data_IF_642667859803
#
_entry.id   IF_642667859803
#
_cell.length_a   1.000
_cell.length_b   1.000
_cell.length_c   1.000
_cell.angle_alpha   90.00
_cell.angle_beta   90.00
_cell.angle_gamma   90.00
#
_symmetry.space_group_name_H-M   'P 1'
#
loop_
_entity.id
_entity.type
_entity.pdbx_description
1 polymer ?
#
# COMPACT_ATOMS: atom_id res chain seq x y z
N UNK A 1 7.49 -1.29 -19.15
CA UNK A 1 6.38 -1.87 -17.62
C UNK A 1 7.32 -1.08 -16.35
N UNK A 2 7.10 -0.26 -15.71
CA UNK A 2 8.04 0.39 -14.85
C UNK A 2 7.51 -0.75 -13.44
N UNK A 3 8.97 -1.23 -12.70
CA UNK A 3 8.92 -1.78 -11.32
C UNK A 3 7.75 -1.75 -10.53
N UNK A 4 7.13 -0.57 -10.35
CA UNK A 4 5.92 0.22 -9.97
C UNK A 4 4.35 -0.58 -10.20
N UNK A 5 4.71 -0.79 -11.58
CA UNK A 5 3.26 -0.94 -12.43
C UNK A 5 3.60 -2.54 -12.15
N UNK A 6 4.48 -3.49 -12.36
CA UNK A 6 4.79 -5.13 -11.73
C UNK A 6 4.12 -5.10 -10.79
N UNK A 7 4.10 -4.43 -10.00
CA UNK A 7 4.23 -4.26 -8.32
C UNK A 7 2.77 -4.10 -8.10
N UNK A 8 1.99 -3.55 -8.61
CA UNK A 8 0.49 -2.72 -8.68
C UNK A 8 -0.43 -3.69 -9.52
N UNK A 9 -0.37 -4.46 -10.34
CA UNK A 9 -0.52 -5.55 -10.80
C UNK A 9 -0.63 -6.93 -10.47
N UNK A 10 0.63 -7.18 -9.25
CA UNK A 10 1.16 -8.81 -8.50
C UNK A 10 0.21 -8.37 -7.50
N UNK A 11 -0.14 -6.87 -6.74
CA UNK A 11 -1.48 -6.60 -5.57
C UNK A 11 -2.70 -6.62 -6.38
N UNK A 12 -3.09 -5.89 -7.19
CA UNK A 12 -4.00 -6.14 -7.84
C UNK A 12 -4.56 -7.50 -7.92
N UNK A 13 -3.80 -8.71 -8.76
CA UNK A 13 -3.76 -10.12 -9.02
C UNK A 13 -4.28 -10.72 -7.23
N UNK A 14 -3.78 -9.89 -5.76
CA UNK A 14 -3.39 -10.93 -4.91
C UNK A 14 -4.02 -9.76 -3.80
N UNK A 15 -5.12 -9.49 -4.09
CA UNK A 15 -5.27 -8.66 -2.54
C UNK A 15 -5.73 -8.93 -1.87
N UNK A 16 -6.31 -10.43 -1.39
CA UNK A 16 -6.42 -11.17 -0.38
C UNK A 16 -5.04 -11.76 0.20
N UNK A 17 -3.93 -11.41 -0.07
CA UNK A 17 -2.73 -12.40 0.08
C UNK A 17 -1.50 -11.32 -0.04
N UNK A 18 -1.79 -9.88 0.39
CA UNK A 18 -0.52 -8.94 -0.27
C UNK A 18 0.10 -8.97 1.24
N UNK A 19 1.22 -9.32 1.23
CA UNK A 19 2.25 -9.23 2.34
C UNK A 19 2.35 -7.93 2.51
N UNK A 20 2.71 -7.81 3.56
CA UNK A 20 3.61 -5.98 4.50
C UNK A 20 4.30 -5.70 3.56
N UNK A 21 5.40 -6.39 3.10
CA UNK A 21 6.06 -5.96 2.37
C UNK A 21 6.16 -5.69 1.19
N UNK A 22 5.57 -6.44 0.40
CA UNK A 22 4.80 -6.02 -1.39
C UNK A 22 3.67 -4.41 -0.86
N UNK A 23 3.29 -4.59 0.06
CA UNK A 23 2.31 -3.18 0.54
C UNK A 23 2.87 -1.94 0.64
N UNK A 24 3.64 -1.96 1.72
CA UNK A 24 4.87 -1.14 2.13
C UNK A 24 5.73 -0.80 0.76
N UNK A 25 6.41 -1.72 -0.12
CA UNK A 25 7.12 -1.29 -0.99
C UNK A 25 6.09 -0.42 -2.35
N UNK A 26 4.42 -0.60 -2.53
CA UNK A 26 4.19 -0.19 -3.08
C UNK A 26 3.23 1.67 -2.83
N UNK A 27 3.40 1.52 -0.91
CA UNK A 27 3.72 2.97 -0.76
C UNK A 27 4.45 3.49 -0.72
N UNK A 28 5.78 3.11 -0.62
CA UNK A 28 7.58 3.46 -1.20
C UNK A 28 7.78 4.08 -2.49
N UNK A 29 6.53 3.07 -3.57
CA UNK A 29 6.45 3.90 -4.60
C UNK A 29 5.71 5.01 -5.40
N UNK A 30 4.86 4.99 -4.62
CA UNK A 30 3.53 6.01 -4.89
C UNK A 30 3.68 7.13 -3.80
N UNK A 31 5.04 6.61 -2.70
CA UNK A 31 4.47 7.69 -1.47
C UNK A 31 5.90 8.03 -0.70
N UNK A 32 4.90 7.52 0.78
CA UNK A 32 5.94 7.29 1.91
C UNK A 32 5.46 6.78 3.08
N UNK A 33 5.98 6.31 3.96
CA UNK A 33 5.94 5.69 5.40
C UNK A 33 6.40 6.30 6.34
N UNK A 34 5.08 7.34 7.13
CA UNK A 34 5.90 8.08 8.35
C UNK A 34 5.19 7.12 9.59
N UNK A 35 6.61 6.48 10.60
CA UNK A 35 6.44 5.81 11.40
C UNK A 35 7.01 6.68 12.38
N UNK A 36 5.49 7.52 13.09
CA UNK A 36 5.58 8.43 14.18
C UNK A 36 5.05 8.29 15.38
N UNK A 37 4.01 7.08 15.25
CA UNK A 37 2.96 6.68 16.65
C UNK A 37 2.62 4.98 16.46
N UNK A 38 2.13 4.69 17.45
CA UNK A 38 1.99 3.50 17.56
C UNK A 38 0.77 2.49 16.16
N UNK A 39 0.93 3.21 15.38
CA UNK A 39 0.33 2.41 13.79
C UNK A 39 0.95 3.99 12.52
N UNK A 40 1.67 2.97 11.89
CA UNK A 40 2.51 3.57 11.09
C UNK A 40 1.07 4.22 9.74
N UNK A 41 1.75 5.13 9.46
CA UNK A 41 0.91 5.95 8.47
C UNK A 41 1.17 5.63 7.34
N UNK A 42 0.64 5.82 6.02
CA UNK A 42 0.70 5.91 4.68
C UNK A 42 0.52 7.28 3.93
N UNK A 43 1.63 7.94 3.18
CA UNK A 43 1.21 9.02 2.67
C UNK A 43 1.35 9.00 1.79
N UNK A 44 0.53 8.78 0.61
CA UNK A 44 0.00 8.96 -0.69
C UNK A 44 -0.23 9.71 -1.38
N UNK A 45 0.64 11.09 -2.00
CA UNK A 45 0.39 11.95 -2.32
C UNK A 45 -0.50 12.85 -1.31
N UNK A 46 -1.98 13.50 -1.62
CA UNK A 46 -2.66 13.87 -0.69
C UNK A 46 -3.29 12.96 0.16
N UNK A 47 -3.03 11.80 -0.15
CA UNK A 47 -4.05 10.45 1.23
C UNK A 47 -3.13 9.81 2.31
N UNK A 48 -3.71 10.10 3.39
CA UNK A 48 -3.05 9.67 4.26
C UNK A 48 -3.54 8.38 4.85
N UNK A 49 -3.53 7.43 5.12
CA UNK A 49 -4.14 6.32 5.90
C UNK A 49 -2.91 5.55 6.61
N UNK A 50 -4.03 5.45 7.92
CA UNK A 50 -3.40 4.57 8.92
C UNK A 50 -2.84 3.05 8.43
N UNK A 51 -2.20 1.92 8.86
CA UNK A 51 -2.71 0.71 8.78
C UNK A 51 -2.12 0.19 9.92
N UNK A 52 -2.45 -1.01 10.20
CA UNK A 52 -2.01 -1.91 11.29
C UNK A 52 -1.14 -2.93 10.47
N UNK A 53 0.21 -2.68 10.97
CA UNK A 53 1.02 -4.07 10.24
C UNK A 53 0.90 -5.58 11.20
N UNK A 54 0.36 -6.58 9.95
CA UNK A 54 0.37 -7.65 10.12
C UNK A 54 0.80 -8.29 9.18
N UNK A 55 1.12 -9.77 9.58
CA UNK A 55 1.92 -10.25 8.08
C UNK A 55 1.57 -10.60 6.98
N UNK A 56 -0.09 -10.52 6.84
CA UNK A 56 -0.60 -10.47 5.74
C UNK A 56 -1.67 -8.99 6.08
N UNK A 57 -1.41 -8.40 4.93
CA UNK A 57 -2.45 -7.04 4.92
C UNK A 57 -3.58 -7.68 4.74
N UNK A 58 -4.73 -7.03 5.35
CA UNK A 58 -6.38 -6.72 5.23
C UNK A 58 -6.60 -6.43 3.80
N UNK A 59 -7.49 -7.22 2.91
CA UNK A 59 -7.92 -6.62 1.77
C UNK A 59 -8.32 -5.13 1.63
N UNK A 60 -8.87 -5.16 2.68
CA UNK A 60 -9.42 -3.23 2.80
C UNK A 60 -8.70 -2.23 2.99
N UNK A 61 -7.45 -2.11 3.37
CA UNK A 61 -6.17 -1.03 3.40
C UNK A 61 -5.75 -1.54 1.58
N UNK A 62 -5.55 -2.96 1.36
CA UNK A 62 -4.97 -3.06 -0.28
C UNK A 62 -5.85 -2.49 -0.84
N UNK A 63 -7.09 -2.48 -0.84
CA UNK A 63 -8.44 -1.88 -2.14
C UNK A 63 -7.86 -0.02 -1.98
N UNK A 64 -8.01 0.43 -0.88
CA UNK A 64 -8.04 2.01 -0.46
C UNK A 64 -6.74 2.39 -1.13
N UNK A 65 -5.74 1.78 -0.61
CA UNK A 65 -4.44 1.68 -1.23
C UNK A 65 -4.80 2.26 -2.93
N UNK A 66 -5.16 0.60 -4.00
CA UNK A 66 -5.40 0.58 -5.16
C UNK A 66 -5.76 1.37 -5.56
N UNK A 67 -7.37 2.04 -5.11
CA UNK A 67 -8.26 3.29 -5.53
C UNK A 67 -7.70 4.25 -5.18
N UNK A 68 -6.96 4.89 -4.25
CA UNK A 68 -6.00 6.23 -4.20
C UNK A 68 -4.93 6.15 -5.06
N UNK A 69 -4.42 5.18 -6.08
CA UNK A 69 -3.14 4.80 -7.08
C UNK A 69 -3.78 5.14 -8.37
N UNK A 70 -5.27 4.49 -8.32
CA UNK A 70 -6.24 4.81 -9.50
C UNK A 70 -6.71 6.08 -9.90
N UNK A 71 -6.86 7.04 -8.47
CA UNK A 71 -7.65 8.35 -8.57
C UNK A 71 -6.20 9.76 -8.54
N UNK A 72 -5.02 9.07 -8.78
CA UNK A 72 -3.78 9.60 -8.81
C UNK A 72 -3.34 10.02 -10.18
#
# INVERSE_FOLDING_TARGET
MSRNQKLLNKVRRNIRNTSLGDFEALINAYGYIEEGSKHPKAIVGNYTMTYKREKRMKSCYVKELLDIIDSL
#
